data_IF_343084477314
#
_entry.id   IF_343084477314
#
_cell.length_a   1.000
_cell.length_b   1.000
_cell.length_c   1.000
_cell.angle_alpha   90.00
_cell.angle_beta   90.00
_cell.angle_gamma   90.00
#
_symmetry.space_group_name_H-M   'P 1'
#
loop_
_entity.id
_entity.type
_entity.pdbx_description
1 polymer ?
#
# COMPACT_ATOMS: atom_id res chain seq x y z
N UNK A 1 -7.73 22.13 -22.06
CA UNK A 1 -8.01 22.21 -20.60
C UNK A 1 -7.54 23.58 -19.38
N UNK A 2 -6.12 23.32 -18.98
CA UNK A 2 -5.35 24.51 -18.24
C UNK A 2 -5.18 25.50 -19.17
N UNK A 3 -5.06 25.72 -20.37
CA UNK A 3 -5.08 26.86 -21.22
C UNK A 3 -6.17 27.43 -21.79
N UNK A 4 -7.44 26.58 -21.75
CA UNK A 4 -8.21 27.06 -22.13
C UNK A 4 -9.21 28.33 -20.73
N UNK A 5 -9.28 27.76 -19.37
CA UNK A 5 -9.23 28.17 -18.13
C UNK A 5 -8.40 29.08 -17.92
N UNK A 6 -7.34 29.62 -18.79
CA UNK A 6 -6.05 30.74 -18.48
C UNK A 6 -5.09 30.19 -17.26
N UNK A 7 -5.05 29.11 -17.11
CA UNK A 7 -4.50 28.72 -15.63
C UNK A 7 -3.09 28.70 -15.87
N UNK A 8 -2.63 27.81 -17.24
CA UNK A 8 -1.34 27.98 -18.07
C UNK A 8 -1.15 28.64 -19.21
N UNK A 9 -0.09 29.09 -19.72
CA UNK A 9 0.06 29.80 -20.99
C UNK A 9 0.53 28.49 -22.01
N UNK A 10 0.11 28.48 -23.16
CA UNK A 10 0.28 27.58 -24.18
C UNK A 10 1.79 27.31 -24.61
N UNK A 11 2.83 28.37 -23.94
CA UNK A 11 4.12 28.01 -24.54
C UNK A 11 4.42 27.23 -23.19
N UNK A 12 3.81 27.39 -21.98
CA UNK A 12 4.38 26.72 -20.81
C UNK A 12 3.75 25.41 -20.43
N UNK A 13 2.60 25.18 -21.31
CA UNK A 13 1.98 23.99 -21.46
C UNK A 13 2.84 22.94 -22.49
N UNK A 14 3.34 23.58 -23.50
CA UNK A 14 4.15 22.56 -24.28
C UNK A 14 5.86 22.67 -23.72
N UNK A 15 6.37 23.18 -22.73
CA UNK A 15 7.59 23.12 -22.43
C UNK A 15 7.07 22.31 -21.19
N UNK A 16 6.29 22.48 -20.96
CA UNK A 16 6.20 21.28 -19.50
C UNK A 16 5.94 19.89 -19.74
N UNK A 17 4.98 19.57 -21.00
CA UNK A 17 5.06 18.32 -21.80
C UNK A 17 6.07 17.94 -22.20
N UNK A 18 7.28 18.73 -22.74
CA UNK A 18 7.99 17.95 -23.33
C UNK A 18 8.83 17.30 -22.14
N UNK A 19 8.90 18.41 -21.02
CA UNK A 19 9.70 17.73 -19.53
C UNK A 19 8.84 16.52 -19.45
N UNK A 20 7.45 16.58 -19.04
CA UNK A 20 7.09 15.43 -18.42
C UNK A 20 7.28 14.21 -19.36
N UNK A 21 7.74 14.32 -20.82
CA UNK A 21 8.08 13.42 -21.77
C UNK A 21 9.47 12.51 -21.46
N UNK A 22 10.57 13.66 -20.92
CA UNK A 22 11.57 13.26 -20.90
C UNK A 22 11.83 12.70 -19.58
N UNK A 23 10.80 12.72 -18.63
CA UNK A 23 11.03 12.81 -17.15
C UNK A 23 10.51 11.35 -16.85
N UNK A 24 9.75 11.18 -17.79
CA UNK A 24 8.35 10.25 -17.61
C UNK A 24 7.71 10.09 -16.44
N UNK A 25 7.22 11.36 -16.03
CA UNK A 25 5.99 11.48 -14.95
C UNK A 25 4.79 11.64 -15.95
N UNK A 26 3.70 12.00 -15.34
CA UNK A 26 2.41 12.54 -15.54
C UNK A 26 1.95 13.90 -15.53
N UNK A 27 1.79 14.66 -17.15
CA UNK A 27 1.96 15.72 -17.15
C UNK A 27 1.22 16.72 -15.83
N UNK A 28 0.44 16.35 -15.20
CA UNK A 28 -0.34 17.00 -13.97
C UNK A 28 0.46 17.02 -12.97
N UNK A 29 1.10 15.76 -12.45
CA UNK A 29 2.19 16.05 -11.51
C UNK A 29 3.63 17.39 -11.97
N UNK A 30 3.99 16.85 -13.26
CA UNK A 30 4.72 17.69 -13.87
C UNK A 30 4.20 19.00 -13.75
N UNK A 31 3.20 19.28 -13.65
CA UNK A 31 2.54 21.31 -13.49
C UNK A 31 2.71 21.60 -12.58
N UNK A 32 2.36 20.47 -11.29
CA UNK A 32 2.23 20.72 -9.83
C UNK A 32 3.95 20.97 -9.10
N UNK A 33 4.67 20.64 -10.16
CA UNK A 33 6.32 20.62 -9.13
C UNK A 33 6.71 21.89 -9.98
N UNK A 34 6.50 22.41 -11.25
CA UNK A 34 6.50 23.52 -11.64
C UNK A 34 5.94 24.47 -11.21
N UNK A 35 5.06 24.37 -9.87
CA UNK A 35 4.91 25.42 -8.83
C UNK A 35 4.08 26.78 -10.07
N UNK A 36 3.45 26.63 -11.15
CA UNK A 36 3.04 27.12 -11.77
C UNK A 36 1.40 27.92 -11.76
N UNK A 37 1.21 26.01 -10.96
CA UNK A 37 -0.38 26.22 -10.79
C UNK A 37 -0.57 25.62 -9.90
N UNK A 38 -1.62 26.00 -8.27
CA UNK A 38 -1.66 24.85 -7.71
C UNK A 38 -2.20 23.18 -7.82
N UNK A 39 -2.06 22.57 -6.89
CA UNK A 39 -2.89 20.96 -7.19
C UNK A 39 -4.52 21.21 -6.96
N UNK A 40 -4.47 22.16 -5.77
CA UNK A 40 -5.91 22.19 -5.44
C UNK A 40 -6.91 23.25 -7.20
N UNK A 41 -6.15 23.78 -7.50
CA UNK A 41 -6.85 24.42 -8.55
C UNK A 41 -7.35 23.98 -9.55
N UNK A 42 -5.89 22.64 -9.78
CA UNK A 42 -5.87 21.96 -11.07
C UNK A 42 -7.51 20.97 -10.93
N UNK A 43 -7.48 20.57 -9.87
CA UNK A 43 -8.40 19.24 -9.39
C UNK A 43 -10.24 20.13 -9.66
N UNK A 44 -10.19 21.22 -9.06
CA UNK A 44 -11.74 21.75 -9.18
C UNK A 44 -11.54 21.89 -10.43
N UNK A 45 -10.70 22.81 -11.02
CA UNK A 45 -10.77 23.02 -13.03
C UNK A 45 -11.14 21.69 -13.48
N UNK A 46 -10.46 20.68 -13.39
CA UNK A 46 -10.72 18.89 -13.80
C UNK A 46 -11.98 18.29 -13.58
N UNK A 47 -12.17 18.83 -12.39
CA UNK A 47 -13.78 18.33 -11.44
C UNK A 47 -15.03 18.95 -12.33
N UNK A 48 -14.72 20.29 -12.72
CA UNK A 48 -15.95 20.75 -13.40
C UNK A 48 -15.64 20.71 -15.44
N UNK A 49 -14.62 20.73 -15.69
CA UNK A 49 -14.40 19.98 -16.79
C UNK A 49 -14.77 18.88 -17.55
N UNK A 50 -14.52 17.93 -16.56
CA UNK A 50 -14.90 16.56 -16.90
C UNK A 50 -16.61 16.13 -16.15
N UNK A 51 -16.62 16.50 -14.99
CA UNK A 51 -18.00 16.18 -14.61
C UNK A 51 -18.39 15.67 -13.22
N UNK A 52 -16.80 15.13 -12.83
CA UNK A 52 -16.70 13.90 -11.78
C UNK A 52 -16.70 15.09 -10.76
N UNK A 53 -17.00 14.25 -9.68
CA UNK A 53 -16.93 15.13 -8.31
C UNK A 53 -15.38 15.24 -8.11
N UNK A 54 -15.38 16.07 -6.85
CA UNK A 54 -13.79 16.53 -6.55
C UNK A 54 -14.19 16.34 -4.68
N UNK A 55 -12.61 15.86 -4.23
CA UNK A 55 -13.05 15.07 -2.97
C UNK A 55 -11.47 15.78 -2.77
N UNK A 56 -11.26 16.55 -1.39
CA UNK A 56 -10.50 16.47 -0.86
C UNK A 56 -9.68 15.37 -0.12
N UNK A 57 -8.69 15.28 0.04
CA UNK A 57 -7.98 14.10 0.38
C UNK A 57 -7.57 13.89 2.05
N UNK A 58 -7.71 15.44 2.25
CA UNK A 58 -7.53 15.70 3.81
C UNK A 58 -8.58 15.26 4.79
N UNK A 59 -9.58 15.90 4.22
CA UNK A 59 -10.85 15.53 5.57
C UNK A 59 -11.22 14.01 4.86
N UNK A 60 -10.60 12.84 4.35
CA UNK A 60 -11.38 11.62 4.06
C UNK A 60 -10.43 10.41 4.84
N UNK A 61 -11.24 9.54 5.40
CA UNK A 61 -10.97 9.08 6.70
C UNK A 61 -10.03 7.86 6.06
N UNK A 62 -9.56 7.37 6.25
CA UNK A 62 -8.38 6.07 5.73
C UNK A 62 -9.23 4.77 6.44
N UNK A 63 -9.84 4.66 7.18
CA UNK A 63 -11.00 3.56 8.01
C UNK A 63 -11.96 3.03 6.51
N UNK A 64 -12.52 3.93 5.28
CA UNK A 64 -13.33 3.16 4.94
C UNK A 64 -12.60 2.89 3.44
N UNK A 65 -11.39 2.86 3.61
CA UNK A 65 -10.90 1.99 2.54
C UNK A 65 -11.20 0.60 2.20
N UNK A 66 -11.29 0.38 1.02
CA UNK A 66 -11.93 -1.18 0.71
C UNK A 66 -10.84 -2.37 1.48
N UNK A 67 -11.08 -3.09 2.13
CA UNK A 67 -10.04 -4.36 2.13
C UNK A 67 -9.66 -4.82 1.25
N UNK A 68 -10.23 -5.24 -0.01
CA UNK A 68 -10.07 -5.64 -1.53
C UNK A 68 -9.74 -4.22 -2.25
N UNK A 69 -8.29 -3.80 -1.88
CA UNK A 69 -7.39 -2.59 -3.09
C UNK A 69 -7.15 -3.04 -4.15
N UNK A 70 -6.75 -2.36 -4.97
CA UNK A 70 -5.97 -2.41 -5.97
C UNK A 70 -4.39 -2.88 -5.87
N UNK A 71 -4.29 -3.57 -7.16
CA UNK A 71 -2.89 -4.02 -7.01
C UNK A 71 -1.65 -2.68 -6.86
N UNK A 72 -0.97 -2.80 -5.87
CA UNK A 72 0.31 -1.90 -5.49
C UNK A 72 0.94 -1.34 -6.54
N UNK A 73 1.43 -2.23 -7.45
CA UNK A 73 1.91 -2.39 -9.21
C UNK A 73 0.89 -1.23 -9.92
N UNK A 74 -0.52 -1.60 -9.99
CA UNK A 74 -1.40 -1.13 -10.64
C UNK A 74 -1.76 0.54 -9.82
N UNK A 75 -1.85 0.77 -8.51
CA UNK A 75 -1.80 1.76 -7.71
C UNK A 75 -0.94 2.78 -8.26
N UNK A 76 0.67 2.54 -7.92
CA UNK A 76 1.29 3.24 -8.33
C UNK A 76 2.03 3.75 -9.35
N UNK A 77 1.81 2.94 -10.68
CA UNK A 77 1.68 3.05 -12.39
C UNK A 77 0.74 3.89 -12.50
N UNK A 78 -0.74 3.89 -12.62
CA UNK A 78 -1.40 4.51 -12.75
C UNK A 78 -2.40 5.85 -11.95
N UNK A 79 -1.45 6.03 -10.72
CA UNK A 79 -1.56 6.73 -9.85
C UNK A 79 -3.00 6.83 -9.32
N UNK A 80 -3.68 6.12 -9.08
CA UNK A 80 -5.39 5.96 -8.38
C UNK A 80 -5.27 4.97 -6.69
N UNK A 81 -6.04 5.14 -6.50
CA UNK A 81 -6.77 4.93 -4.61
C UNK A 81 -7.91 4.27 -5.29
N UNK A 82 -8.80 3.34 -4.32
CA UNK A 82 -9.85 2.94 -4.00
C UNK A 82 -10.49 3.58 -2.72
N UNK A 83 -11.36 4.34 -3.28
CA UNK A 83 -11.61 5.14 -1.81
C UNK A 83 -13.14 4.13 -0.78
N UNK A 84 -13.87 3.47 -1.75
CA UNK A 84 -14.83 2.53 -0.88
C UNK A 84 -15.39 2.13 -2.43
N UNK A 85 -16.52 0.87 -1.71
CA UNK A 85 -16.61 0.35 -2.72
C UNK A 85 -18.61 0.34 -2.02
N UNK A 86 -19.46 0.61 -2.81
CA UNK A 86 -20.85 1.02 -2.27
C UNK A 86 -21.51 -0.23 -3.62
N UNK A 87 -22.61 -1.06 -3.19
CA UNK A 87 -23.39 -1.57 -4.13
C UNK A 87 -22.88 -2.05 -5.70
N UNK A 88 -21.75 -2.65 -5.78
CA UNK A 88 -20.57 -2.73 -7.03
C UNK A 88 -20.14 -2.02 -7.57
N UNK A 89 -20.09 -0.32 -7.20
CA UNK A 89 -19.38 0.43 -7.78
C UNK A 89 -18.29 0.33 -6.81
N UNK A 90 -16.91 0.86 -7.41
CA UNK A 90 -15.66 1.10 -6.92
C UNK A 90 -15.89 2.68 -7.00
N UNK A 91 -15.79 3.66 -5.97
CA UNK A 91 -15.07 4.72 -6.34
C UNK A 91 -14.02 5.37 -6.04
N UNK A 92 -12.96 5.88 -7.15
CA UNK A 92 -11.65 5.35 -7.28
C UNK A 92 -10.95 6.68 -7.25
N UNK A 93 -10.42 7.51 -6.75
CA UNK A 93 -9.52 8.81 -6.61
C UNK A 93 -8.68 9.03 -8.33
N UNK A 94 -8.85 9.64 -8.65
CA UNK A 94 -8.04 9.87 -9.47
C UNK A 94 -7.74 11.48 -9.80
N UNK A 95 -6.01 12.02 -10.19
CA UNK A 95 -5.54 13.46 -10.40
C UNK A 95 -5.67 13.74 -11.80
N UNK A 96 -6.20 12.93 -12.82
CA UNK A 96 -5.83 13.27 -13.78
C UNK A 96 -7.33 12.46 -14.95
N UNK A 97 -8.49 12.63 -15.06
CA UNK A 97 -9.59 12.57 -15.82
C UNK A 97 -9.12 12.20 -16.86
N UNK A 98 -8.06 12.61 -17.75
CA UNK A 98 -7.94 11.48 -19.11
C UNK A 98 -7.20 10.45 -19.89
N UNK A 99 -6.84 9.79 -18.23
CA UNK A 99 -5.85 8.58 -18.17
C UNK A 99 -7.50 7.79 -18.30
N UNK A 100 -7.85 7.66 -19.31
CA UNK A 100 -8.58 6.49 -19.56
C UNK A 100 -8.19 5.29 -18.85
N UNK A 101 -7.01 4.60 -19.83
CA UNK A 101 -6.51 3.54 -19.82
C UNK A 101 -6.24 2.88 -17.85
N UNK A 102 -5.60 4.24 -17.60
CA UNK A 102 -5.38 3.65 -15.68
C UNK A 102 -6.97 3.12 -15.44
N UNK A 103 -8.34 3.75 -15.65
CA UNK A 103 -9.85 3.13 -14.81
C UNK A 103 -9.85 1.84 -15.62
N UNK A 104 -9.78 1.86 -17.19
CA UNK A 104 -10.07 0.54 -17.69
C UNK A 104 -9.12 -0.40 -17.22
N UNK A 105 -8.02 -0.64 -16.99
CA UNK A 105 -7.08 -1.09 -16.17
C UNK A 105 -7.53 -1.76 -14.93
N UNK A 106 -7.94 -0.59 -13.84
CA UNK A 106 -8.33 -0.73 -12.52
C UNK A 106 -10.04 -1.54 -12.55
N UNK A 107 -10.58 -0.90 -13.58
CA UNK A 107 -11.79 -1.75 -13.64
C UNK A 107 -11.64 -3.10 -14.30
N UNK A 108 -10.82 -3.52 -14.96
CA UNK A 108 -10.43 -5.06 -15.57
C UNK A 108 -10.09 -5.73 -13.99
N UNK A 109 -9.37 -5.36 -13.42
CA UNK A 109 -8.63 -5.85 -11.94
C UNK A 109 -9.78 -6.71 -11.17
N UNK A 110 -10.33 -5.25 -11.49
CA UNK A 110 -11.49 -5.35 -9.87
C UNK A 110 -12.79 -5.90 -10.33
N UNK A 111 -12.99 -6.00 -11.79
CA UNK A 111 -14.61 -6.77 -12.17
C UNK A 111 -15.51 -5.62 -11.38
N UNK A 112 -15.58 -3.97 -11.46
CA UNK A 112 -16.66 -3.49 -10.72
C UNK A 112 -16.55 -2.41 -11.49
N UNK A 113 -18.02 -1.83 -11.45
CA UNK A 113 -18.65 -0.33 -12.05
C UNK A 113 -17.64 0.92 -11.18
N UNK A 114 -16.71 1.65 -11.86
CA UNK A 114 -16.05 2.59 -11.40
C UNK A 114 -17.04 3.89 -11.43
N UNK A 115 -16.86 4.74 -10.23
CA UNK A 115 -16.93 5.84 -10.59
C UNK A 115 -15.71 6.73 -9.82
N UNK A 116 -15.47 7.52 -11.08
CA UNK A 116 -13.94 8.61 -10.66
C UNK A 116 -14.38 9.45 -9.64
N UNK A 117 -13.26 10.17 -8.82
CA UNK A 117 -13.78 10.75 -7.94
C UNK A 117 -12.02 11.64 -8.42
N UNK A 118 -11.83 13.16 -8.82
CA UNK A 118 -11.02 13.98 -9.01
C UNK A 118 -10.08 14.52 -7.45
N UNK A 119 -9.21 14.30 -7.04
CA UNK A 119 -8.18 14.54 -6.05
C UNK A 119 -7.33 15.54 -6.43
N UNK A 120 -6.37 16.12 -5.55
CA UNK A 120 -5.07 17.11 -5.82
C UNK A 120 -3.56 15.99 -5.69
N UNK A 121 -2.95 15.79 -6.95
CA UNK A 121 -2.23 15.19 -7.43
C UNK A 121 -0.96 14.93 -6.12
N UNK A 122 -1.06 15.68 -5.43
CA UNK A 122 0.05 16.11 -4.50
C UNK A 122 -0.07 15.10 -3.23
N UNK A 123 -1.48 15.66 -2.83
CA UNK A 123 -2.11 14.54 -2.10
C UNK A 123 -2.28 13.46 -1.82
N UNK A 124 -2.93 12.76 -3.34
CA UNK A 124 -2.83 11.38 -3.94
C UNK A 124 -1.51 11.02 -3.83
N UNK A 125 -0.01 11.17 -4.40
CA UNK A 125 0.59 10.90 -4.12
C UNK A 125 1.68 10.11 -2.75
N UNK A 126 1.21 11.48 -2.07
CA UNK A 126 1.45 11.27 -0.06
C UNK A 126 0.51 10.05 0.17
N UNK A 127 -0.81 10.07 -0.19
CA UNK A 127 -1.62 8.35 0.23
C UNK A 127 -0.96 7.44 -0.43
N UNK A 128 -0.71 7.13 -1.64
CA UNK A 128 -0.19 5.89 -2.60
C UNK A 128 1.03 5.89 -1.95
N UNK A 129 2.15 6.64 -1.20
CA UNK A 129 2.99 6.36 -0.63
C UNK A 129 3.08 5.59 1.10
N UNK A 130 1.96 5.79 1.51
CA UNK A 130 1.23 5.84 2.55
C UNK A 130 0.98 4.02 2.87
N UNK A 131 0.34 3.92 1.40
CA UNK A 131 -0.44 3.07 1.21
C UNK A 131 0.71 1.67 1.14
N UNK A 132 1.52 1.99 0.03
CA UNK A 132 2.84 1.32 -0.55
C UNK A 132 3.66 0.84 0.99
N UNK A 133 4.25 2.14 1.60
CA UNK A 133 4.82 1.73 3.02
C UNK A 133 3.83 0.87 4.12
N UNK A 134 2.87 1.38 4.21
CA UNK A 134 1.91 0.00 5.52
C UNK A 134 2.05 -1.33 4.68
N UNK A 135 1.73 -1.21 3.51
CA UNK A 135 1.74 -3.06 2.66
C UNK A 135 3.39 -3.40 2.32
N UNK A 136 4.20 -3.06 1.89
CA UNK A 136 5.81 -2.90 2.31
C UNK A 136 5.87 -3.39 3.61
N UNK A 137 5.82 -2.64 4.44
CA UNK A 137 5.99 -2.90 6.06
C UNK A 137 4.71 -4.28 6.10
N UNK A 138 3.89 -4.59 5.50
CA UNK A 138 3.24 -5.88 5.55
C UNK A 138 3.52 -6.82 4.95
N UNK A 139 4.06 -6.55 3.85
CA UNK A 139 4.24 -7.67 2.67
C UNK A 139 5.93 -8.25 3.59
N UNK A 140 7.01 -7.19 3.81
CA UNK A 140 8.07 -8.50 4.16
C UNK A 140 7.51 -9.07 5.58
N UNK A 141 6.62 -9.13 6.19
CA UNK A 141 5.84 -9.96 6.71
C UNK A 141 4.89 -10.82 6.18
N UNK A 142 4.38 -11.30 4.82
CA UNK A 142 3.51 -11.52 5.07
C UNK A 142 3.57 -13.02 3.15
N UNK A 143 4.88 -12.47 2.72
CA UNK A 143 5.56 -14.02 2.23
C UNK A 143 5.82 -14.98 2.76
N UNK A 144 4.85 -15.46 3.25
CA UNK A 144 4.73 -16.96 3.89
C UNK A 144 3.78 -17.45 3.26
N UNK A 145 2.92 -17.03 2.38
CA UNK A 145 2.21 -17.98 1.59
C UNK A 145 2.51 -18.03 -0.02
N UNK A 146 3.72 -19.42 0.06
CA UNK A 146 4.21 -20.07 -1.12
C UNK A 146 5.53 -19.27 -1.60
N UNK A 147 6.52 -19.54 -1.26
CA UNK A 147 7.84 -19.80 -1.64
C UNK A 147 8.80 -19.53 -0.70
N UNK A 148 8.98 -20.06 0.87
CA UNK A 148 10.04 -20.65 1.27
C UNK A 148 10.71 -21.42 0.40
N UNK A 149 11.44 -21.21 -0.55
CA UNK A 149 12.52 -21.81 -1.06
C UNK A 149 13.90 -21.14 -0.87
N UNK A 150 14.40 -22.14 1.06
CA UNK A 150 15.58 -22.06 1.18
C UNK A 150 16.45 -23.02 0.38
N UNK A 151 17.06 -21.69 -0.77
CA UNK A 151 17.92 -22.18 -1.98
C UNK A 151 19.18 -22.47 -0.66
N UNK A 152 18.98 -24.04 -0.01
CA UNK A 152 20.10 -24.47 0.45
C UNK A 152 21.20 -24.97 -1.07
N UNK A 153 21.80 -23.76 -1.49
CA UNK A 153 22.75 -23.90 -2.31
C UNK A 153 24.31 -24.45 -0.82
N UNK A 154 24.43 -25.57 -1.17
CA UNK A 154 25.66 -26.39 -1.16
C UNK A 154 26.75 -26.00 -1.86
N UNK A 155 27.42 -25.09 -0.91
CA UNK A 155 28.12 -23.96 -1.80
C UNK A 155 29.72 -24.21 -0.46
N UNK A 156 30.23 -25.14 -0.46
CA UNK A 156 31.33 -25.40 0.37
C UNK A 156 32.45 -23.44 0.71
N UNK A 157 31.68 -22.78 1.79
CA UNK A 157 33.25 -21.76 2.01
C UNK A 157 33.03 -22.12 3.36
N UNK A 158 34.44 -21.86 3.65
CA UNK A 158 34.45 -22.04 5.42
C UNK A 158 34.93 -20.37 5.45
N UNK A 159 33.99 -19.78 6.35
CA UNK A 159 34.55 -18.58 7.50
C UNK A 159 34.07 -18.53 8.42
N UNK A 160 35.31 -18.24 9.12
CA UNK A 160 34.97 -18.17 11.00
C UNK A 160 33.86 -17.89 11.49
N UNK A 161 33.71 -18.37 12.33
CA UNK A 161 32.77 -18.23 13.64
C UNK A 161 32.86 -17.46 14.09
N UNK A 162 32.12 -16.26 14.03
CA UNK A 162 31.62 -15.01 15.25
C UNK A 162 30.43 -14.13 14.79
N UNK A 163 29.12 -14.37 15.03
CA UNK A 163 28.51 -13.37 14.41
C UNK A 163 27.33 -13.89 13.63
N UNK A 164 26.77 -15.07 13.29
CA UNK A 164 25.99 -15.55 12.30
C UNK A 164 24.80 -15.57 13.28
N UNK A 165 24.28 -15.49 14.43
CA UNK A 165 22.88 -15.67 15.42
C UNK A 165 21.52 -14.63 15.00
N UNK A 166 22.42 -13.28 15.16
CA UNK A 166 21.82 -11.99 14.84
C UNK A 166 21.21 -12.07 13.03
N UNK A 167 21.45 -12.23 11.91
CA UNK A 167 21.01 -12.10 11.06
C UNK A 167 20.09 -13.48 10.83
N UNK A 168 20.06 -14.90 11.21
CA UNK A 168 19.36 -15.03 10.82
C UNK A 168 17.77 -15.24 11.71
N UNK A 169 17.43 -14.34 12.39
CA UNK A 169 16.59 -14.14 13.25
C UNK A 169 15.84 -12.84 12.76
N UNK A 170 16.43 -11.89 12.19
CA UNK A 170 15.90 -10.47 11.84
C UNK A 170 14.55 -11.42 10.99
N UNK A 171 13.95 -12.40 10.71
CA UNK A 171 12.67 -12.21 9.81
C UNK A 171 11.46 -12.60 11.07
N UNK A 172 12.31 -13.54 11.85
CA UNK A 172 11.26 -13.56 13.29
C UNK A 172 11.19 -13.00 13.94
N UNK A 173 11.89 -11.94 14.42
CA UNK A 173 11.93 -10.57 15.23
C UNK A 173 10.53 -9.67 14.08
N UNK A 174 10.26 -9.60 13.46
CA UNK A 174 9.95 -8.46 12.46
C UNK A 174 8.72 -9.43 12.53
N UNK A 175 8.29 -10.13 12.48
CA UNK A 175 7.27 -11.22 12.23
C UNK A 175 6.43 -11.22 13.71
N UNK A 176 7.58 -11.79 14.58
CA UNK A 176 6.69 -11.37 16.44
C UNK A 176 6.09 -10.06 16.45
N UNK A 177 7.33 -8.84 16.13
CA UNK A 177 6.75 -7.27 16.25
C UNK A 177 5.31 -7.24 15.49
N UNK A 178 4.94 -7.27 14.42
CA UNK A 178 4.39 -7.27 13.49
C UNK A 178 2.65 -7.71 14.14
N UNK A 179 2.66 -9.03 15.28
CA UNK A 179 1.64 -9.64 15.56
C UNK A 179 1.79 -8.87 16.95
N UNK A 180 2.75 -8.71 17.38
CA UNK A 180 2.21 -7.49 18.75
C UNK A 180 1.67 -6.39 18.26
N UNK A 181 1.97 -5.43 17.16
CA UNK A 181 1.53 -4.30 17.08
C UNK A 181 0.00 -4.73 16.37
N UNK A 182 0.41 -5.54 15.78
CA UNK A 182 -1.76 -5.63 15.35
C UNK A 182 -2.54 -5.91 16.37
N UNK A 183 -1.88 -6.88 17.52
CA UNK A 183 -2.63 -7.17 18.69
C UNK A 183 -3.23 -5.60 19.11
N UNK A 184 -2.07 -5.02 19.47
CA UNK A 184 -2.41 -3.69 20.19
C UNK A 184 -3.04 -2.73 19.47
N UNK A 185 -3.17 -2.38 17.81
CA UNK A 185 -3.99 -2.35 16.96
C UNK A 185 -5.46 -2.36 17.35
N UNK A 186 -5.56 -3.71 17.53
CA UNK A 186 -6.45 -4.34 17.03
C UNK A 186 -7.42 -4.32 18.72
N UNK A 187 -6.99 -4.09 19.85
CA UNK A 187 -7.44 -3.61 21.04
C UNK A 187 -7.34 -5.60 21.82
N UNK A 188 -6.78 -6.23 21.37
CA UNK A 188 -6.46 -8.06 21.71
C UNK A 188 -6.24 -7.65 23.31
N UNK A 189 -6.57 -8.55 23.89
CA UNK A 189 -6.26 -8.76 25.34
C UNK A 189 -5.98 -9.75 25.64
N UNK A 190 -4.93 -10.42 24.65
CA UNK A 190 -4.13 -11.65 24.95
C UNK A 190 -3.99 -12.37 23.45
N UNK A 191 -2.25 -13.03 23.24
CA UNK A 191 -1.84 -13.27 22.03
C UNK A 191 -1.56 -14.94 22.74
N UNK A 192 -2.31 -15.43 22.07
CA UNK A 192 -2.51 -17.06 22.06
C UNK A 192 -0.92 -17.75 21.05
N UNK A 193 0.06 -17.90 21.07
CA UNK A 193 1.20 -18.36 20.30
C UNK A 193 0.97 -20.06 20.19
N UNK A 194 0.46 -21.24 19.34
CA UNK A 194 0.24 -22.24 19.98
C UNK A 194 1.09 -23.35 18.76
N UNK A 195 2.02 -24.04 18.93
CA UNK A 195 2.45 -24.55 18.80
C UNK A 195 1.98 -26.03 18.68
N UNK A 196 1.09 -26.66 17.46
CA UNK A 196 1.05 -27.97 17.62
C UNK A 196 1.50 -29.21 16.62
N UNK A 197 1.31 -30.37 16.73
CA UNK A 197 2.48 -31.67 16.48
C UNK A 197 2.41 -31.29 14.54
N UNK A 198 1.58 -30.63 13.96
CA UNK A 198 1.07 -30.93 12.87
C UNK A 198 1.06 -29.09 11.84
N UNK A 199 1.16 -28.22 13.01
CA UNK A 199 0.64 -26.67 12.62
C UNK A 199 1.14 -25.89 13.64
N UNK A 200 1.15 -24.66 13.15
CA UNK A 200 1.48 -23.49 14.53
C UNK A 200 0.86 -22.09 14.31
N UNK A 201 -0.08 -22.34 15.27
CA UNK A 201 -1.47 -21.15 15.21
C UNK A 201 -1.07 -20.16 16.06
N UNK A 202 -1.08 -18.95 15.77
CA UNK A 202 -1.17 -17.64 16.30
C UNK A 202 -3.26 -17.17 16.35
N UNK A 203 -3.43 -17.02 17.55
CA UNK A 203 -4.92 -16.91 17.69
C UNK A 203 -4.66 -15.26 18.60
N UNK A 204 -5.13 -14.22 18.96
CA UNK A 204 -5.56 -12.76 19.44
C UNK A 204 -7.19 -13.06 19.98
N UNK A 205 -7.01 -12.70 21.57
CA UNK A 205 -8.41 -12.72 21.57
C UNK A 205 -9.13 -11.35 21.52
N UNK A 206 -9.87 -11.06 20.84
CA UNK A 206 -10.72 -9.41 21.07
C UNK A 206 -12.50 -9.52 21.27
N UNK A 207 -12.28 -8.25 22.42
CA UNK A 207 -14.02 -8.98 22.80
C UNK A 207 -14.28 -10.06 23.74
N UNK A 208 -13.26 -10.95 23.83
CA UNK A 208 -13.41 -11.95 24.86
C UNK A 208 -13.75 -13.07 23.77
N UNK A 209 -13.37 -12.83 22.21
CA UNK A 209 -13.24 -14.10 21.53
C UNK A 209 -12.08 -14.40 20.97
N UNK A 210 -11.85 -15.74 20.97
CA UNK A 210 -10.74 -15.98 20.03
C UNK A 210 -10.99 -16.14 18.76
N UNK A 211 -9.92 -15.48 17.85
CA UNK A 211 -9.92 -15.43 16.64
C UNK A 211 -8.30 -15.95 16.15
N UNK A 212 -8.72 -16.49 15.03
CA UNK A 212 -7.01 -16.94 14.22
C UNK A 212 -6.93 -16.06 13.44
N UNK A 213 -5.50 -15.98 13.28
CA UNK A 213 -4.76 -14.47 12.88
C UNK A 213 -3.52 -15.09 11.94
N UNK A 214 -2.76 -15.93 12.38
CA UNK A 214 -1.94 -16.38 11.41
C UNK A 214 -1.92 -17.90 11.77
N UNK A 215 -0.99 -18.60 10.72
CA UNK A 215 -0.01 -20.42 10.87
C UNK A 215 0.60 -19.99 9.85
N UNK A 216 2.06 -19.85 10.92
CA UNK A 216 3.28 -19.59 10.04
C UNK A 216 4.39 -20.75 10.36
N UNK A 217 5.04 -21.00 9.69
CA UNK A 217 5.62 -22.34 9.30
C UNK A 217 6.13 -23.25 11.22
N UNK A 218 6.10 -24.52 11.10
CA UNK A 218 6.39 -25.29 11.68
C UNK A 218 7.87 -25.05 12.17
N UNK A 219 8.68 -24.69 10.91
CA UNK A 219 10.40 -24.29 11.39
C UNK A 219 10.58 -23.41 11.73
N UNK A 220 9.57 -22.34 12.45
CA UNK A 220 10.80 -21.35 13.04
C UNK A 220 9.88 -21.16 14.51
N UNK A 221 8.77 -22.47 15.13
CA UNK A 221 8.66 -22.56 16.41
C UNK A 221 9.66 -22.19 17.23
N UNK A 222 10.71 -22.79 17.39
CA UNK A 222 11.88 -22.72 18.83
C UNK A 222 12.54 -21.51 18.37
N UNK A 223 12.60 -20.65 17.18
CA UNK A 223 13.37 -19.36 17.51
C UNK A 223 12.00 -18.55 18.04
N UNK A 224 10.62 -18.36 17.64
CA UNK A 224 9.54 -17.62 18.02
C UNK A 224 9.60 -17.73 19.45
N UNK A 225 9.53 -19.39 20.16
CA UNK A 225 9.42 -19.19 21.57
C UNK A 225 10.42 -18.64 21.86
N UNK A 226 11.96 -19.03 21.88
CA UNK A 226 13.19 -18.16 22.26
C UNK A 226 13.21 -16.59 22.40
N UNK A 227 12.88 -16.17 21.05
CA UNK A 227 12.35 -14.76 21.19
C UNK A 227 11.54 -14.41 21.82
N UNK A 228 10.03 -14.84 22.12
CA UNK A 228 9.05 -14.58 23.06
C UNK A 228 9.67 -14.59 24.88
N UNK A 229 10.61 -15.19 24.81
CA UNK A 229 10.93 -15.12 26.05
C UNK A 229 12.31 -14.10 26.60
N UNK A 230 12.78 -14.07 25.09
CA UNK A 230 14.03 -12.73 25.60
C UNK A 230 12.82 -11.46 25.78
N UNK A 231 11.88 -11.10 24.68
CA UNK A 231 11.31 -10.24 25.06
C UNK A 231 10.54 -10.15 26.57
N UNK A 232 9.91 -10.92 27.10
CA UNK A 232 8.97 -10.98 28.21
C UNK A 232 9.61 -10.94 29.50
N UNK A 233 11.16 -11.33 29.75
CA UNK A 233 11.99 -11.12 30.66
C UNK A 233 12.52 -9.53 30.69
#
# INVERSE_FOLDING_TARGET
MLVQENLLSEADATAIQAQANTVKTPFITQVITSKKVSAEKIAETSSKSFGFPYLNLDAFNSDYLPAKSIDLKLMQANRVIALKNQNNVLFVAISDPTNLHALDSVQFQMGMTLSPVVVEDDKLGKWIDKIVESKDTSMTSLDVDGDFDLDMGAGDVEVEADNTQEVDDAPVVKFLNKMLLDAINLGASDLHFEPYEKFYRIRYRVDGILREIAQPPLAIKDKLASRIKVISN
#
